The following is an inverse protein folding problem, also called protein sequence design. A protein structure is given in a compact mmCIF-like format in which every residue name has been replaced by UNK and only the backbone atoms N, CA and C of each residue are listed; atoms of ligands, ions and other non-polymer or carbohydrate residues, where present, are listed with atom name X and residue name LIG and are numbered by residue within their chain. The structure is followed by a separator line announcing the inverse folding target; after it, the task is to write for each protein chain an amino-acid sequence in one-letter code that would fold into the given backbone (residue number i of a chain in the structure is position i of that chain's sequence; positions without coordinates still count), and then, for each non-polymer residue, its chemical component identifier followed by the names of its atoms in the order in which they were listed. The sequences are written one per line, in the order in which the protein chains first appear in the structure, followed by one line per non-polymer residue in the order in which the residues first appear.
data_IF_069794161538
#
_entry.id   IF_069794161538
#
_cell.length_a   1.000
_cell.length_b   1.000
_cell.length_c   1.000
_cell.angle_alpha   90.00
_cell.angle_beta   90.00
_cell.angle_gamma   90.00
#
_symmetry.space_group_name_H-M   'P 1'
#
loop_
_entity.id
_entity.type
_entity.pdbx_description
1 polymer ?
#
# COMPACT_ATOMS: atom_id res chain seq x y z
N UNK A 1 -18.40 3.99 12.61
CA UNK A 1 -18.22 4.66 11.78
C UNK A 1 -18.61 5.58 10.56
N UNK A 2 -18.35 7.10 10.11
CA UNK A 2 -19.16 7.78 9.93
C UNK A 2 -18.83 7.57 8.19
N UNK A 3 -19.46 8.04 7.00
CA UNK A 3 -18.99 8.35 6.00
C UNK A 3 -17.98 9.76 6.08
N UNK A 4 -16.52 9.56 5.21
CA UNK A 4 -15.86 10.80 4.88
C UNK A 4 -16.40 11.92 4.81
N UNK A 5 -16.25 13.16 5.50
CA UNK A 5 -16.71 14.55 5.03
C UNK A 5 -16.22 14.82 3.17
N UNK A 6 -16.54 15.53 2.73
CA UNK A 6 -16.88 15.81 1.23
C UNK A 6 -15.31 16.13 1.29
N UNK A 7 -14.23 15.43 0.04
CA UNK A 7 -13.18 15.44 -0.36
C UNK A 7 -12.22 15.40 0.59
N UNK A 8 -12.13 14.81 1.35
CA UNK A 8 -11.26 13.94 2.53
C UNK A 8 -11.31 12.20 2.64
N UNK A 9 -11.61 11.79 1.56
CA UNK A 9 -11.64 10.82 0.67
C UNK A 9 -10.49 10.69 -0.85
N UNK A 10 -9.42 10.26 -0.75
CA UNK A 10 -8.76 10.06 -2.13
C UNK A 10 -8.92 8.64 -2.67
N UNK A 11 -9.55 8.98 -3.46
CA UNK A 11 -10.27 7.43 -4.55
C UNK A 11 -9.10 7.10 -6.13
N UNK A 12 -7.99 7.80 -6.03
CA UNK A 12 -7.00 7.41 -6.78
C UNK A 12 -6.53 6.01 -6.41
N UNK A 13 -6.15 5.75 -7.88
CA UNK A 13 -5.33 4.49 -7.74
C UNK A 13 -6.27 3.19 -7.72
N UNK A 14 -7.73 2.99 -7.80
CA UNK A 14 -8.67 2.18 -7.19
C UNK A 14 -9.41 2.22 -5.76
N UNK A 15 -8.72 2.80 -5.24
CA UNK A 15 -8.70 2.83 -3.59
C UNK A 15 -10.29 3.32 -2.81
N UNK A 16 -10.95 2.59 -2.15
CA UNK A 16 -12.25 2.39 -1.46
C UNK A 16 -12.21 4.14 -0.13
N UNK A 17 -13.17 3.93 -0.04
CA UNK A 17 -13.44 5.08 1.32
C UNK A 17 -14.55 4.49 1.90
N UNK A 18 -14.24 4.41 3.53
CA UNK A 18 -15.31 4.00 4.39
C UNK A 18 -16.44 4.70 3.89
N UNK A 19 -17.83 3.60 4.53
CA UNK A 19 -19.08 3.51 4.10
C UNK A 19 -19.45 3.27 5.97
N UNK A 20 -20.47 4.72 5.90
CA UNK A 20 -21.52 4.10 6.80
C UNK A 20 -22.05 2.96 7.27
N UNK A 21 -21.94 2.40 8.55
CA UNK A 21 -22.38 1.50 9.16
C UNK A 21 -21.91 0.06 8.26
N UNK A 22 -20.82 -0.09 7.94
CA UNK A 22 -19.96 -0.67 7.33
C UNK A 22 -18.55 -1.09 8.40
N UNK A 23 -18.75 -2.35 8.39
CA UNK A 23 -17.87 -3.12 9.62
C UNK A 23 -15.91 -3.64 8.37
N UNK A 24 -14.98 -2.90 9.26
CA UNK A 24 -13.82 -3.27 8.47
C UNK A 24 -13.21 -4.41 9.05
N UNK A 25 -12.35 -5.08 9.16
CA UNK A 25 -11.73 -5.96 9.43
C UNK A 25 -9.79 -5.29 9.76
N UNK A 26 -9.60 -5.71 10.94
CA UNK A 26 -8.72 -5.12 11.29
C UNK A 26 -7.23 -6.35 11.82
N UNK A 27 -5.97 -6.23 11.62
CA UNK A 27 -5.27 -7.52 11.62
C UNK A 27 -3.88 -7.11 12.51
N UNK A 28 -2.98 -7.37 13.42
CA UNK A 28 -1.72 -7.23 13.44
C UNK A 28 -0.78 -8.37 13.47
N UNK A 29 -0.92 -9.22 12.29
CA UNK A 29 -0.54 -10.31 11.16
C UNK A 29 -0.86 -10.34 10.37
N UNK A 30 0.31 -10.72 9.42
CA UNK A 30 0.55 -11.13 8.19
C UNK A 30 0.75 -12.92 8.04
N UNK A 31 0.04 -13.43 6.85
CA UNK A 31 0.42 -14.33 6.60
C UNK A 31 2.21 -15.00 6.88
N UNK A 32 2.36 -16.04 7.24
CA UNK A 32 3.69 -16.74 7.00
C UNK A 32 4.73 -15.85 6.00
N UNK A 33 6.00 -15.69 6.46
CA UNK A 33 7.32 -15.44 5.46
C UNK A 33 7.74 -16.97 4.59
N UNK A 34 8.19 -16.56 3.55
CA UNK A 34 8.30 -17.96 3.38
C UNK A 34 9.78 -17.28 1.94
N UNK A 35 10.45 -17.99 1.41
CA UNK A 35 10.99 -17.72 -0.23
C UNK A 35 10.04 -17.75 -1.08
N UNK A 36 8.79 -18.22 -1.10
CA UNK A 36 8.14 -17.31 -1.91
C UNK A 36 6.53 -16.87 -1.15
N UNK A 37 6.71 -16.46 -0.64
CA UNK A 37 5.43 -15.59 0.12
C UNK A 37 4.72 -15.00 -1.07
N UNK A 38 2.95 -15.65 -0.82
CA UNK A 38 2.26 -15.47 -1.83
C UNK A 38 1.78 -13.69 -1.10
N UNK A 39 1.12 -12.98 -2.25
CA UNK A 39 0.73 -11.77 -1.71
C UNK A 39 0.26 -11.38 -2.78
N UNK A 40 -0.88 -10.08 -2.37
CA UNK A 40 -1.88 -9.48 -2.98
C UNK A 40 -0.92 -7.90 -3.64
N UNK A 41 -1.03 -7.68 -5.28
CA UNK A 41 -0.28 -6.04 -5.29
C UNK A 41 -1.11 -5.35 -5.70
N UNK A 42 -0.89 -4.20 -4.35
CA UNK A 42 -1.81 -3.15 -5.12
C UNK A 42 -1.12 -2.00 -5.60
N UNK A 43 -1.61 -0.47 -6.15
CA UNK A 43 -1.36 0.42 -6.66
C UNK A 43 -1.34 1.68 -5.62
N UNK A 44 0.03 2.02 -5.27
CA UNK A 44 -0.02 3.64 -4.38
C UNK A 44 1.17 4.63 -5.29
N UNK A 45 0.39 5.80 -4.80
CA UNK A 45 1.54 6.50 -5.20
C UNK A 45 1.69 7.63 -3.65
N UNK A 46 3.74 7.41 -3.62
CA UNK A 46 4.38 7.96 -2.78
C UNK A 46 4.92 9.77 -2.95
N UNK A 47 3.91 9.73 -4.09
CA UNK A 47 4.64 10.92 -3.81
C UNK A 47 3.57 12.50 -3.09
N UNK A 48 4.26 13.59 -3.32
CA UNK A 48 3.66 15.08 -2.39
C UNK A 48 2.01 15.00 -2.76
N UNK A 49 0.96 14.89 -2.03
CA UNK A 49 -0.45 15.21 -2.86
C UNK A 49 -0.65 13.59 -3.61
N UNK A 50 0.00 12.61 -3.15
CA UNK A 50 -0.45 11.30 -3.79
C UNK A 50 -1.56 10.47 -2.91
N UNK A 51 -1.78 9.23 -3.09
CA UNK A 51 -2.68 8.51 -1.77
C UNK A 51 -2.40 8.37 -0.61
N UNK A 52 -0.90 8.51 -0.08
CA UNK A 52 -0.66 8.29 1.16
C UNK A 52 -0.74 9.36 2.24
N UNK A 53 -0.36 10.50 1.44
CA UNK A 53 -1.17 11.83 2.36
C UNK A 53 0.53 12.33 2.56
N UNK A 54 0.72 11.53 3.51
CA UNK A 54 1.90 11.75 4.18
C UNK A 54 3.54 11.37 3.67
N UNK A 55 4.49 11.45 4.29
CA UNK A 55 5.63 10.99 3.48
C UNK A 55 6.06 9.56 4.29
N UNK A 56 6.51 8.71 3.82
CA UNK A 56 6.56 6.82 4.05
C UNK A 56 7.36 6.81 5.64
N UNK A 57 7.29 6.24 5.91
CA UNK A 57 7.10 5.64 7.61
C UNK A 57 8.55 5.12 8.07
N UNK A 58 9.21 4.65 7.06
CA UNK A 58 10.53 4.31 6.93
C UNK A 58 11.87 5.47 6.96
N UNK A 59 11.53 6.73 5.98
CA UNK A 59 12.74 7.30 5.79
C UNK A 59 11.75 9.19 5.67
N UNK A 60 10.90 9.16 6.64
CA UNK A 60 9.67 10.24 6.87
C UNK A 60 9.92 11.55 5.27
N UNK A 61 10.21 10.56 4.44
CA UNK A 61 10.18 11.15 2.44
C UNK A 61 9.13 10.56 1.73
N UNK A 62 8.87 11.61 0.65
CA UNK A 62 7.89 11.25 -0.58
C UNK A 62 9.24 10.52 -1.35
N UNK A 63 8.71 9.75 -2.31
CA UNK A 63 9.45 8.68 -3.23
C UNK A 63 8.72 8.99 -4.22
N UNK A 64 9.49 9.18 -5.60
CA UNK A 64 8.60 9.14 -7.07
C UNK A 64 8.19 7.98 -7.75
N UNK A 65 6.60 8.35 -8.52
CA UNK A 65 6.15 7.14 -8.87
C UNK A 65 6.90 6.64 -9.77
N UNK A 66 8.04 7.11 -9.95
CA UNK A 66 9.39 5.90 -11.14
C UNK A 66 10.06 5.48 -10.36
N UNK A 67 10.06 5.57 -8.93
CA UNK A 67 10.78 4.80 -8.22
C UNK A 67 10.55 3.98 -7.91
N UNK A 68 11.21 2.48 -7.61
CA UNK A 68 10.11 1.13 -7.43
C UNK A 68 10.62 0.92 -6.38
N UNK A 69 9.70 1.18 -5.44
CA UNK A 69 9.08 1.63 -3.81
C UNK A 69 7.73 0.94 -3.73
N UNK A 70 7.47 0.35 -2.18
CA UNK A 70 6.37 -0.31 -2.00
C UNK A 70 6.40 -0.13 -0.27
N UNK A 71 4.88 -0.30 -0.03
CA UNK A 71 4.31 -0.40 1.76
C UNK A 71 3.97 -1.98 1.61
N UNK A 72 4.19 -2.23 3.44
CA UNK A 72 3.82 -3.33 3.44
C UNK A 72 2.96 -3.87 4.58
N UNK A 73 1.86 -4.61 4.08
CA UNK A 73 0.78 -4.51 5.68
C UNK A 73 1.60 -4.68 6.59
N UNK A 74 1.22 -4.20 7.66
CA UNK A 74 1.64 -4.45 9.16
C UNK A 74 2.61 -5.18 10.02
N UNK A 75 1.63 -6.83 9.56
CA UNK A 75 2.64 -7.80 10.11
C UNK A 75 3.99 -8.25 9.29
N UNK A 76 4.06 -7.90 7.82
CA UNK A 76 5.11 -7.92 7.00
C UNK A 76 6.03 -7.29 7.02
N UNK A 77 5.74 -5.56 7.47
CA UNK A 77 6.09 -4.42 7.50
C UNK A 77 7.02 -4.86 8.86
N UNK A 78 6.66 -5.52 10.21
CA UNK A 78 7.33 -6.03 10.96
C UNK A 78 8.07 -4.70 12.24
N UNK A 79 6.90 -3.59 12.71
CA UNK A 79 7.63 -2.27 13.35
C UNK A 79 8.77 -2.07 12.97
N UNK A 80 9.36 -1.71 11.20
CA UNK A 80 10.00 -1.08 10.25
C UNK A 80 11.44 -2.29 10.04
N UNK A 81 11.32 -3.27 10.88
CA UNK A 81 12.22 -3.98 10.30
C UNK A 81 12.71 -4.68 9.14
N UNK A 82 11.85 -4.18 7.78
CA UNK A 82 12.20 -3.89 6.61
C UNK A 82 12.34 -3.31 6.37
N UNK A 83 12.96 -2.05 6.98
CA UNK A 83 12.78 -0.56 6.27
C UNK A 83 14.05 -0.74 5.12
N UNK A 84 13.91 0.49 4.21
CA UNK A 84 15.18 -0.01 3.77
C UNK A 84 15.68 -0.91 2.90
N UNK A 85 15.32 -1.84 3.40
CA UNK A 85 15.34 -3.35 2.65
C UNK A 85 14.53 -3.48 1.25
N UNK A 86 15.59 -3.70 0.52
CA UNK A 86 15.11 -4.60 -0.83
C UNK A 86 14.21 -6.16 -0.69
N UNK A 87 12.87 -5.81 -1.53
CA UNK A 87 12.64 -7.28 -1.83
C UNK A 87 12.43 -7.37 -3.36
N UNK A 88 12.34 -8.56 -3.84
CA UNK A 88 11.90 -9.19 -5.37
C UNK A 88 9.96 -9.82 -5.27
N UNK A 89 10.21 -8.81 -6.30
CA UNK A 89 8.84 -9.08 -6.30
C UNK A 89 8.40 -9.71 -7.37
N UNK A 90 7.92 -11.18 -7.99
CA UNK A 90 7.37 -12.03 -8.81
C UNK A 90 6.55 -11.42 -9.66
N UNK A 91 6.18 -11.55 -10.18
CA UNK A 91 4.45 -11.60 -11.45
C UNK A 91 4.42 -11.50 -12.20
N UNK A 92 3.42 -11.85 -13.06
CA UNK A 92 3.29 -12.20 -14.93
C UNK A 92 4.58 -12.47 -15.64
N UNK A 93 5.37 -13.40 -14.71
CA UNK A 93 6.71 -13.70 -15.49
C UNK A 93 7.56 -13.07 -15.69
N UNK A 94 7.62 -11.77 -14.78
CA UNK A 94 9.13 -11.14 -14.87
C UNK A 94 8.96 -10.54 -13.29
N UNK A 95 10.27 -9.82 -12.67
CA UNK A 95 10.87 -10.10 -11.34
C UNK A 95 11.26 -8.12 -11.66
N UNK A 96 11.03 -7.53 -10.34
CA UNK A 96 11.60 -6.57 -9.92
C UNK A 96 12.05 -6.20 -8.70
N UNK A 97 13.24 -5.85 -8.25
CA UNK A 97 13.21 -5.62 -7.15
C UNK A 97 13.06 -3.88 -6.85
N UNK A 98 11.88 -4.06 -5.54
CA UNK A 98 11.74 -3.01 -4.69
C UNK A 98 12.07 -2.04 -3.33
N UNK A 99 12.15 -1.07 -2.79
CA UNK A 99 12.84 -1.06 -1.87
C UNK A 99 11.57 -0.72 -0.61
N UNK A 100 11.83 -1.44 0.39
CA UNK A 100 10.14 -1.34 1.29
C UNK A 100 10.38 0.38 1.73
N UNK A 101 9.85 1.21 2.00
CA UNK A 101 9.80 2.50 1.99
C UNK A 101 8.48 2.67 3.37
N UNK A 102 7.45 1.84 3.27
CA UNK A 102 6.26 2.28 4.26
C UNK A 102 5.51 0.92 4.55
N UNK A 103 4.75 1.37 5.44
CA UNK A 103 3.52 0.06 6.23
C UNK A 103 2.13 0.61 5.32
N UNK A 104 1.68 -0.40 5.47
CA UNK A 104 0.16 -0.69 4.72
C UNK A 104 -0.17 -0.83 5.94
N UNK A 105 -1.23 0.38 7.06
CA UNK A 105 -1.63 -0.14 8.07
C UNK A 105 -2.67 -1.28 8.12
N UNK A 106 -2.78 -1.87 8.24
CA UNK A 106 -4.37 -3.12 8.73
C UNK A 106 -4.21 -2.90 10.03
N UNK A 107 -4.19 -2.68 11.00
CA UNK A 107 -4.92 -2.53 12.31
C UNK A 107 -5.87 -1.26 12.94
N UNK A 108 -5.57 -0.18 11.64
CA UNK A 108 -6.83 1.20 11.63
C UNK A 108 -6.68 1.81 10.66
N UNK A 109 -7.67 3.08 10.22
CA UNK A 109 -8.26 3.46 9.12
C UNK A 109 -9.71 4.03 9.57
N UNK A 110 -10.27 4.69 8.34
CA UNK A 110 -11.28 4.88 8.42
C UNK A 110 -11.32 6.31 9.22
N UNK A 111 -10.91 7.44 9.14
CA UNK A 111 -10.60 8.07 10.43
C UNK A 111 -9.43 9.35 8.98
N UNK A 112 -9.29 10.37 10.09
CA UNK A 112 -8.50 11.81 9.66
C UNK A 112 -6.95 11.42 8.67
N UNK A 113 -6.34 10.63 9.87
CA UNK A 113 -4.72 10.18 9.33
C UNK A 113 -4.53 8.87 8.54
N UNK A 114 -5.85 8.37 7.88
CA UNK A 114 -5.84 7.35 6.52
C UNK A 114 -6.67 7.90 5.43
N UNK A 115 -6.54 9.24 5.39
CA UNK A 115 -7.96 9.79 4.63
C UNK A 115 -9.08 8.92 4.66
N UNK A 116 -9.58 8.52 5.74
CA UNK A 116 -10.77 8.05 5.67
C UNK A 116 -11.00 6.17 4.35
N UNK A 117 -9.45 5.90 4.06
CA UNK A 117 -9.53 5.05 3.80
C UNK A 117 -9.52 3.82 4.65
N UNK A 118 -10.11 2.87 4.01
CA UNK A 118 -10.32 1.37 5.05
C UNK A 118 -8.67 0.48 5.48
N UNK A 119 -8.79 -0.08 6.60
CA UNK A 119 -7.62 -0.65 7.03
C UNK A 119 -6.85 -1.50 6.01
N UNK A 120 -6.19 -1.43 5.98
CA UNK A 120 -5.20 -2.14 4.69
C UNK A 120 -5.29 -3.50 5.33
N UNK A 121 -5.39 -4.64 4.02
CA UNK A 121 -5.56 -6.14 4.25
C UNK A 121 -4.06 -6.12 4.71
N UNK A 122 -4.90 -7.75 5.33
CA UNK A 122 -3.13 -8.41 5.90
C UNK A 122 -2.20 -8.87 4.84
N UNK A 123 -1.99 -9.13 3.61
CA UNK A 123 -1.27 -9.81 2.43
C UNK A 123 -0.99 -8.93 1.32
N UNK A 124 -1.03 -7.69 1.85
CA UNK A 124 -0.62 -6.66 0.33
C UNK A 124 0.79 -6.41 0.46
N UNK A 125 1.35 -5.99 -1.05
CA UNK A 125 2.49 -5.36 -1.00
C UNK A 125 1.83 -4.08 -1.92
N UNK A 126 2.06 -2.94 -1.34
CA UNK A 126 1.72 -1.98 -2.27
C UNK A 126 2.59 -0.91 -2.61
N UNK A 127 2.76 -0.59 -3.86
CA UNK A 127 3.50 -0.71 -4.93
C UNK A 127 3.47 0.57 -5.94
N UNK A 128 4.63 0.75 -6.03
CA UNK A 128 4.95 2.58 -6.83
C UNK A 128 4.45 2.17 -8.66
N UNK A 129 4.18 2.79 -9.25
CA UNK A 129 3.45 2.57 -10.38
C UNK A 129 5.24 2.05 -11.47
N UNK A 130 6.27 2.55 -10.93
CA UNK A 130 7.17 2.03 -11.45
C UNK A 130 7.39 0.41 -11.75
N UNK A 131 6.81 -0.37 -10.00
CA UNK A 131 6.80 -2.06 -9.63
C UNK A 131 6.22 -2.44 -10.63
N UNK A 132 4.56 -1.86 -10.93
CA UNK A 132 3.66 -2.50 -11.69
C UNK A 132 4.22 -2.13 -13.43
N UNK A 133 5.05 -1.13 -13.69
CA UNK A 133 5.19 -1.36 -14.80
C UNK A 133 6.43 -2.43 -15.18
N UNK A 134 7.23 -2.65 -14.32
CA UNK A 134 8.62 -3.56 -14.13
C UNK A 134 7.99 -4.60 -14.57
N UNK A 135 6.92 -5.23 -14.20
CA UNK A 135 6.45 -6.34 -13.95
C UNK A 135 5.35 -6.51 -15.21
N UNK A 136 5.12 -5.70 -16.21
CA UNK A 136 4.38 -5.78 -17.10
C UNK A 136 2.51 -6.24 -16.89
N UNK A 137 2.45 -5.14 -16.02
CA UNK A 137 0.58 -5.32 -15.39
C UNK A 137 0.24 -4.71 -16.08
N UNK A 138 -0.81 -5.03 -16.41
CA UNK A 138 -1.65 -4.15 -17.50
C UNK A 138 -2.44 -3.36 -16.65
N UNK A 139 -2.13 -1.94 -16.66
CA UNK A 139 -3.44 -0.98 -15.24
C UNK A 139 -4.14 -0.97 -16.72
N UNK A 140 -5.54 -1.40 -16.32
CA UNK A 140 -6.47 -1.54 -17.01
C UNK A 140 -7.25 0.63 -16.93
N UNK A 141 -7.03 0.86 -17.94
CA UNK A 141 -7.85 2.52 -18.07
C UNK A 141 -9.37 2.48 -17.45
N UNK A 142 -9.63 2.92 -16.18
CA UNK A 142 -11.10 3.02 -16.14
C UNK A 142 -11.54 3.68 -17.37
N UNK A 143 -12.48 3.10 -17.77
CA UNK A 143 -13.51 3.69 -18.99
C UNK A 143 -14.16 4.79 -18.34
#
# INVERSE_FOLDING_TARGET
MENPPPGQCNQENDSDCCKDGKWYTTYKCSPPVSSQTKATLTRNSFEPDGDGGAPSECDNQYHSDDDPVVALSTGWYNNGKRCLNYINIHGNGRSVRAKVVDECDSTMGCDSDHDYQPPCPNNIVDASKAVWKALEVKISCAS
#
